data_IF_815900905334
#
_entry.id   IF_815900905334
#
_cell.length_a   1.000
_cell.length_b   1.000
_cell.length_c   1.000
_cell.angle_alpha   90.00
_cell.angle_beta   90.00
_cell.angle_gamma   90.00
#
_symmetry.space_group_name_H-M   'P 1'
#
loop_
_entity.id
_entity.type
_entity.pdbx_description
1 polymer ?
#
# COMPACT_ATOMS: atom_id res chain seq x y z
N UNK A 1 47.16 -21.38 8.01
CA UNK A 1 46.33 -20.71 7.66
C UNK A 1 46.74 -19.03 7.95
N UNK A 2 46.67 -18.35 7.36
CA UNK A 2 46.96 -16.54 7.97
C UNK A 2 45.72 -15.87 8.12
N UNK A 3 45.79 -15.91 8.95
CA UNK A 3 44.46 -15.31 10.20
C UNK A 3 44.29 -13.85 9.52
N UNK A 4 43.47 -12.86 9.15
CA UNK A 4 43.27 -11.69 8.79
C UNK A 4 41.99 -11.51 8.82
N UNK A 5 41.46 -10.86 9.54
CA UNK A 5 40.55 -9.60 9.18
C UNK A 5 39.03 -9.61 10.08
N UNK A 6 38.59 -8.90 11.20
CA UNK A 6 37.11 -8.96 11.30
C UNK A 6 36.86 -7.45 10.76
N UNK A 7 35.56 -7.27 10.41
CA UNK A 7 35.02 -6.18 9.50
C UNK A 7 33.88 -5.59 10.57
N UNK A 8 34.02 -4.72 11.57
CA UNK A 8 32.95 -3.77 12.17
C UNK A 8 32.54 -2.73 11.86
N UNK A 9 31.44 -2.72 10.78
CA UNK A 9 30.91 -1.46 10.46
C UNK A 9 30.87 -0.03 11.04
N UNK A 10 30.76 -0.43 12.60
CA UNK A 10 30.00 0.48 13.79
C UNK A 10 30.39 0.57 14.98
N UNK A 11 31.41 0.64 15.23
CA UNK A 11 30.95 1.24 16.74
C UNK A 11 32.19 0.33 17.70
N UNK A 12 32.54 0.20 18.25
CA UNK A 12 33.46 -0.12 19.77
C UNK A 12 32.27 -1.37 20.67
N UNK A 13 31.21 -1.99 20.34
CA UNK A 13 30.81 -2.80 21.25
C UNK A 13 31.31 -3.85 21.92
N UNK A 14 30.44 -4.33 22.96
CA UNK A 14 30.77 -5.59 23.37
C UNK A 14 31.33 -6.71 22.75
N UNK A 15 31.21 -6.60 21.02
CA UNK A 15 31.90 -7.68 20.73
C UNK A 15 33.33 -7.57 20.02
N UNK A 16 33.15 -5.74 19.71
CA UNK A 16 34.87 -5.31 19.30
C UNK A 16 35.42 -5.79 20.25
N UNK A 17 35.29 -5.43 21.60
CA UNK A 17 36.08 -5.80 22.84
C UNK A 17 36.91 -7.31 22.39
N UNK A 18 35.70 -8.17 23.00
CA UNK A 18 36.09 -9.76 22.97
C UNK A 18 37.11 -10.30 21.70
N UNK A 19 37.03 -9.68 19.76
CA UNK A 19 37.71 -10.24 18.87
C UNK A 19 39.43 -9.51 19.35
N UNK A 20 39.16 -7.92 19.69
CA UNK A 20 40.57 -7.41 20.03
C UNK A 20 41.37 -8.10 21.61
N UNK A 21 40.76 -8.88 22.56
CA UNK A 21 41.10 -9.42 23.47
C UNK A 21 42.19 -10.75 22.78
N UNK A 22 41.51 -11.25 21.84
CA UNK A 22 41.36 -12.58 21.18
C UNK A 22 42.85 -12.58 20.17
N UNK A 23 43.01 -11.61 19.93
CA UNK A 23 44.49 -11.14 19.56
C UNK A 23 44.27 -10.87 17.95
N UNK A 24 42.88 -10.93 17.40
CA UNK A 24 42.30 -10.98 15.94
C UNK A 24 42.78 -9.73 15.14
N UNK A 25 43.40 -9.73 14.17
CA UNK A 25 43.33 -8.04 13.46
C UNK A 25 41.61 -7.38 12.82
N UNK A 26 41.74 -6.48 13.01
CA UNK A 26 40.26 -5.83 12.79
C UNK A 26 40.68 -4.67 12.24
N UNK A 27 39.62 -4.52 11.16
CA UNK A 27 39.72 -3.77 10.27
C UNK A 27 38.35 -3.02 10.25
N UNK A 28 38.23 -1.87 10.03
CA UNK A 28 36.89 -0.99 10.31
C UNK A 28 36.31 -0.66 8.60
N UNK A 29 37.31 -0.63 7.85
CA UNK A 29 37.07 -0.67 6.42
C UNK A 29 37.19 -2.12 5.77
N UNK A 30 36.74 -2.64 5.09
CA UNK A 30 36.99 -3.82 4.15
C UNK A 30 37.88 -3.52 3.00
N UNK A 31 37.38 -2.57 2.61
CA UNK A 31 38.80 -2.25 1.69
C UNK A 31 40.19 -2.60 2.03
N UNK A 32 40.43 -2.29 3.11
CA UNK A 32 41.79 -2.56 3.69
C UNK A 32 42.14 -3.70 4.11
N UNK A 33 41.15 -4.78 3.63
CA UNK A 33 41.34 -6.34 3.15
C UNK A 33 42.50 -6.62 2.13
N UNK A 34 44.24 -6.93 2.30
CA UNK A 34 44.21 -7.59 1.02
C UNK A 34 44.23 -8.48 0.25
N UNK A 35 43.41 -8.50 -1.31
CA UNK A 35 42.38 -8.66 -1.65
C UNK A 35 43.23 -10.30 -2.40
N UNK A 36 44.35 -10.73 -2.11
CA UNK A 36 44.90 -12.06 -2.78
C UNK A 36 45.07 -12.97 -1.36
N UNK A 37 45.27 -12.47 -0.28
CA UNK A 37 45.47 -13.86 0.41
C UNK A 37 44.78 -13.78 1.80
N UNK A 38 43.17 -13.77 1.91
CA UNK A 38 42.52 -14.13 3.02
C UNK A 38 41.34 -15.53 2.90
N UNK A 39 41.50 -16.06 3.67
CA UNK A 39 40.30 -17.46 3.97
C UNK A 39 39.59 -16.91 4.49
N UNK A 40 39.52 -16.53 5.51
CA UNK A 40 38.00 -16.16 6.63
C UNK A 40 38.01 -14.87 7.05
N UNK A 41 37.14 -14.04 7.03
CA UNK A 41 35.95 -12.96 6.94
C UNK A 41 35.08 -12.83 8.35
N UNK A 42 35.43 -12.23 9.23
CA UNK A 42 34.29 -12.50 10.54
C UNK A 42 33.78 -11.15 10.38
N UNK A 43 32.39 -10.79 10.23
CA UNK A 43 31.67 -9.88 10.70
C UNK A 43 30.25 -9.16 11.33
N UNK A 44 30.66 -8.26 11.84
CA UNK A 44 29.90 -8.06 12.73
C UNK A 44 28.39 -7.33 12.38
N UNK A 45 27.53 -7.49 12.66
CA UNK A 45 26.28 -6.07 12.14
C UNK A 45 25.42 -7.04 10.39
N UNK A 46 23.90 -6.27 10.46
CA UNK A 46 22.64 -6.34 9.97
C UNK A 46 22.93 -5.91 8.38
N UNK A 47 23.40 -4.66 8.01
CA UNK A 47 23.63 -3.64 7.02
C UNK A 47 24.17 -3.75 6.28
N UNK A 48 24.96 -5.15 5.54
CA UNK A 48 25.96 -4.66 4.93
C UNK A 48 25.38 -6.23 3.73
N UNK A 49 25.44 -5.41 2.57
CA UNK A 49 24.85 -6.55 1.02
C UNK A 49 26.29 -7.51 0.81
N UNK A 50 25.90 -8.07 1.84
CA UNK A 50 27.24 -9.59 1.18
C UNK A 50 27.50 -9.99 0.04
N UNK A 51 26.38 -10.57 -0.56
CA UNK A 51 26.53 -11.21 -1.90
C UNK A 51 26.86 -10.42 -2.72
N UNK A 52 27.29 -8.90 -2.98
CA UNK A 52 28.00 -8.04 -3.47
C UNK A 52 29.54 -7.90 -3.00
N UNK A 53 29.53 -7.90 -2.02
CA UNK A 53 30.96 -8.38 -1.39
C UNK A 53 31.51 -10.03 -1.43
N UNK A 54 30.97 -10.98 -1.51
CA UNK A 54 31.49 -12.40 -2.01
C UNK A 54 32.16 -12.00 -3.43
N UNK A 55 31.47 -11.38 -4.13
CA UNK A 55 32.10 -11.60 -5.63
C UNK A 55 32.90 -10.55 -6.10
N UNK A 56 32.96 -9.68 -5.10
CA UNK A 56 34.61 -9.09 -5.52
C UNK A 56 35.92 -9.67 -4.82
N UNK A 57 35.83 -10.60 -3.99
CA UNK A 57 37.48 -11.43 -3.49
C UNK A 57 37.57 -12.63 -4.76
N UNK A 58 38.89 -13.03 -5.12
CA UNK A 58 39.33 -13.73 -6.28
C UNK A 58 38.86 -14.74 -5.48
N UNK A 59 38.96 -15.02 -4.33
CA UNK A 59 38.90 -16.29 -3.54
C UNK A 59 37.91 -17.12 -2.53
N UNK A 60 36.70 -16.20 -3.03
CA UNK A 60 35.56 -16.71 -1.89
C UNK A 60 35.93 -16.87 -0.27
N UNK A 61 36.37 -16.25 -0.02
CA UNK A 61 36.80 -15.84 1.58
C UNK A 61 35.15 -16.96 2.64
N UNK A 62 35.62 -17.62 3.27
CA UNK A 62 34.91 -18.07 4.87
C UNK A 62 33.92 -16.83 5.52
N UNK A 63 32.53 -15.88 5.29
CA UNK A 63 31.99 -14.86 5.50
C UNK A 63 31.51 -15.84 7.15
N UNK A 64 31.67 -15.27 8.21
CA UNK A 64 31.00 -15.57 9.60
C UNK A 64 30.14 -14.46 10.34
N UNK A 65 28.97 -14.56 11.17
CA UNK A 65 28.66 -13.60 12.03
C UNK A 65 29.15 -14.00 12.62
N UNK A 66 28.79 -13.29 14.01
CA UNK A 66 29.37 -12.82 15.57
C UNK A 66 29.50 -13.88 16.26
N UNK A 67 28.32 -15.01 15.83
CA UNK A 67 28.09 -16.21 16.90
C UNK A 67 28.70 -17.29 15.87
N UNK A 68 28.83 -17.82 14.73
CA UNK A 68 29.99 -18.21 13.76
C UNK A 68 31.09 -18.05 14.34
N UNK A 69 31.54 -16.56 14.36
CA UNK A 69 32.78 -16.21 14.67
C UNK A 69 33.07 -16.64 16.23
N UNK A 70 32.54 -16.60 17.39
CA UNK A 70 32.46 -17.90 18.48
C UNK A 70 32.66 -19.22 18.46
N UNK A 71 32.15 -20.11 17.86
CA UNK A 71 31.69 -21.44 17.32
C UNK A 71 33.06 -21.70 16.77
N UNK A 72 33.34 -21.01 15.75
CA UNK A 72 34.76 -21.07 14.93
C UNK A 72 35.87 -21.44 15.95
N UNK A 73 36.22 -19.63 16.54
CA UNK A 73 37.36 -19.94 17.13
C UNK A 73 37.27 -20.65 17.94
N UNK A 74 36.16 -21.43 19.13
CA UNK A 74 36.17 -22.06 19.80
C UNK A 74 36.64 -23.50 19.31
N UNK A 75 36.20 -23.66 17.79
CA UNK A 75 36.14 -25.26 16.92
C UNK A 75 38.00 -24.96 17.06
N UNK A 76 38.53 -23.54 16.32
CA UNK A 76 39.77 -24.05 15.63
C UNK A 76 41.03 -23.40 16.96
N UNK A 77 40.75 -22.70 17.91
CA UNK A 77 41.21 -22.69 19.05
C UNK A 77 41.75 -24.65 19.63
N UNK A 78 40.31 -25.21 19.54
CA UNK A 78 40.75 -26.66 19.95
C UNK A 78 41.41 -27.22 19.14
N UNK A 79 40.78 -26.93 17.68
CA UNK A 79 42.18 -27.56 16.76
C UNK A 79 43.44 -27.11 16.79
N UNK A 80 43.61 -26.12 16.83
CA UNK A 80 45.29 -25.53 17.20
C UNK A 80 45.88 -26.20 17.96
N UNK A 81 45.32 -26.37 19.41
CA UNK A 81 45.92 -26.72 20.95
C UNK A 81 45.94 -28.19 20.38
N UNK A 82 45.91 -28.80 19.38
CA UNK A 82 45.33 -30.70 18.88
C UNK A 82 46.92 -30.72 18.50
N UNK A 83 48.19 -29.90 18.01
CA UNK A 83 49.55 -30.40 18.51
C UNK A 83 49.81 -30.39 19.31
N UNK A 84 49.54 -29.99 20.47
CA UNK A 84 50.12 -29.73 22.24
C UNK A 84 48.86 -30.80 22.95
N UNK A 85 47.91 -31.67 22.47
CA UNK A 85 46.65 -32.05 23.46
C UNK A 85 47.43 -33.74 23.94
N UNK A 86 48.07 -33.88 24.57
CA UNK A 86 48.25 -34.75 25.53
C UNK A 86 47.47 -35.13 26.46
N UNK A 87 47.22 -33.81 27.34
CA UNK A 87 46.85 -33.47 28.91
C UNK A 87 45.52 -33.54 28.96
N UNK A 88 44.31 -33.76 28.30
CA UNK A 88 43.05 -33.61 28.62
C UNK A 88 41.97 -35.24 28.45
N UNK A 89 42.04 -35.49 29.46
CA UNK A 89 41.38 -36.83 29.56
C UNK A 89 39.83 -37.48 28.56
N UNK A 90 40.24 -38.33 28.15
CA UNK A 90 38.98 -38.67 27.35
C UNK A 90 37.79 -38.39 27.47
N UNK A 91 37.36 -38.23 29.26
CA UNK A 91 35.75 -37.54 29.85
C UNK A 91 35.97 -36.59 29.54
N UNK A 92 37.06 -35.65 29.39
CA UNK A 92 36.49 -33.88 29.02
C UNK A 92 36.22 -33.89 27.87
N UNK A 93 36.70 -34.02 26.71
CA UNK A 93 36.41 -33.97 25.18
C UNK A 93 34.76 -35.07 24.91
N UNK A 94 34.71 -35.76 25.83
CA UNK A 94 33.10 -36.25 25.67
C UNK A 94 32.42 -35.68 26.30
N UNK A 95 32.24 -34.48 26.91
CA UNK A 95 31.34 -33.04 28.06
C UNK A 95 31.09 -32.20 26.75
N UNK A 96 32.35 -31.67 26.27
CA UNK A 96 32.19 -31.05 25.14
C UNK A 96 31.23 -31.33 24.08
N UNK A 97 31.53 -32.71 23.74
CA UNK A 97 30.50 -32.71 22.05
C UNK A 97 28.91 -33.09 22.71
N UNK A 98 29.12 -33.72 23.77
CA UNK A 98 28.09 -34.11 24.44
C UNK A 98 26.89 -32.84 24.69
N UNK A 99 27.60 -31.78 25.26
CA UNK A 99 27.18 -30.33 26.01
C UNK A 99 26.77 -29.70 24.55
N UNK A 100 27.17 -29.78 22.95
CA UNK A 100 27.16 -29.67 22.34
C UNK A 100 25.21 -29.31 21.70
N UNK A 101 24.38 -28.28 21.50
CA UNK A 101 23.22 -28.00 21.10
C UNK A 101 22.96 -28.22 19.57
N UNK A 102 23.91 -28.01 19.24
CA UNK A 102 24.31 -28.66 17.16
C UNK A 102 24.41 -30.11 17.53
N UNK A 103 23.82 -31.26 16.22
CA UNK A 103 23.55 -31.96 16.15
C UNK A 103 25.67 -31.93 15.34
N UNK A 104 26.25 -33.36 16.23
CA UNK A 104 27.61 -33.69 15.63
C UNK A 104 27.43 -34.87 15.59
N UNK A 105 27.65 -35.15 14.21
CA UNK A 105 28.46 -36.48 13.51
C UNK A 105 29.78 -36.44 13.06
N UNK A 106 30.57 -37.79 13.30
CA UNK A 106 31.49 -37.99 13.00
C UNK A 106 32.28 -39.38 12.34
N UNK A 107 32.84 -39.30 11.60
CA UNK A 107 32.63 -40.04 9.98
C UNK A 107 34.37 -40.66 10.01
N UNK A 108 34.75 -41.87 9.92
CA UNK A 108 36.11 -42.18 9.19
C UNK A 108 36.45 -41.59 8.22
N UNK A 109 37.70 -42.52 7.29
CA UNK A 109 38.14 -41.76 5.77
C UNK A 109 36.86 -43.11 4.89
N UNK A 110 36.51 -43.94 5.38
CA UNK A 110 35.32 -44.90 4.73
C UNK A 110 34.15 -44.16 5.11
N UNK A 111 33.78 -43.29 5.37
CA UNK A 111 32.65 -42.49 5.48
C UNK A 111 31.72 -43.05 6.87
N UNK A 112 32.19 -44.22 7.50
CA UNK A 112 31.59 -45.04 8.39
C UNK A 112 31.05 -44.12 9.64
N UNK A 113 29.84 -44.08 10.25
CA UNK A 113 29.79 -43.53 11.45
C UNK A 113 30.98 -43.62 13.22
N UNK A 114 31.51 -42.58 12.93
CA UNK A 114 32.54 -43.29 14.26
C UNK A 114 32.00 -42.80 15.72
N UNK A 115 30.92 -42.05 15.30
CA UNK A 115 30.39 -40.96 16.98
C UNK A 115 29.26 -40.17 16.13
N UNK A 116 28.36 -40.02 17.48
CA UNK A 116 26.98 -39.36 16.98
C UNK A 116 27.18 -38.65 18.43
N UNK A 117 26.83 -37.26 18.30
CA UNK A 117 26.58 -36.71 19.84
C UNK A 117 25.02 -36.75 20.36
N UNK A 118 24.45 -36.44 21.72
CA UNK A 118 22.81 -36.68 22.11
C UNK A 118 22.30 -35.35 20.94
N UNK A 119 22.23 -34.27 20.81
CA UNK A 119 22.10 -34.05 19.83
C UNK A 119 21.21 -34.52 18.87
N UNK A 120 22.24 -34.83 17.86
CA UNK A 120 22.37 -35.52 16.49
C UNK A 120 21.53 -36.64 17.06
N UNK A 121 21.41 -37.64 17.73
CA UNK A 121 20.79 -38.69 18.25
C UNK A 121 18.95 -38.25 18.20
N UNK A 122 18.77 -36.85 18.36
CA UNK A 122 17.83 -36.30 19.09
C UNK A 122 17.03 -36.44 17.69
N UNK A 123 18.00 -35.32 16.73
CA UNK A 123 17.66 -34.80 15.66
C UNK A 123 17.32 -35.58 14.74
N UNK A 124 18.05 -36.49 14.93
CA UNK A 124 17.74 -38.22 13.86
C UNK A 124 17.22 -39.16 14.22
N UNK A 125 16.66 -39.26 15.99
CA UNK A 125 16.05 -39.82 15.93
C UNK A 125 16.25 -41.62 16.19
N UNK A 126 17.64 -41.96 16.31
CA UNK A 126 18.52 -43.08 16.07
C UNK A 126 19.68 -43.15 17.29
N UNK A 127 20.12 -44.35 17.85
CA UNK A 127 20.70 -44.09 18.91
C UNK A 127 22.16 -44.33 18.57
N UNK A 128 23.39 -43.80 19.53
CA UNK A 128 24.57 -43.16 18.85
C UNK A 128 25.39 -45.45 18.81
N UNK A 129 24.74 -45.59 19.65
CA UNK A 129 25.14 -47.37 19.52
C UNK A 129 24.41 -48.17 18.15
N UNK A 130 23.36 -47.73 17.65
CA UNK A 130 22.99 -48.10 16.91
C UNK A 130 23.59 -47.87 15.15
N UNK A 131 23.89 -46.51 15.47
CA UNK A 131 24.76 -45.80 14.15
C UNK A 131 26.17 -46.01 14.13
N UNK A 132 26.43 -46.59 15.24
CA UNK A 132 28.04 -46.64 14.96
C UNK A 132 28.46 -47.62 14.02
N UNK A 133 29.16 -47.41 13.14
CA UNK A 133 30.08 -48.41 11.86
C UNK A 133 29.34 -48.49 10.68
N UNK A 134 27.65 -47.76 10.80
CA UNK A 134 27.47 -47.75 9.86
C UNK A 134 27.64 -46.56 8.54
N UNK A 135 27.12 -46.96 7.62
CA UNK A 135 27.85 -45.96 6.25
C UNK A 135 26.63 -44.10 6.52
N UNK A 136 27.63 -43.31 6.81
CA UNK A 136 26.63 -42.13 7.22
C UNK A 136 25.31 -41.60 5.90
N UNK A 137 25.92 -42.39 5.42
CA UNK A 137 24.43 -42.20 4.32
C UNK A 137 23.29 -42.71 4.42
N UNK A 138 23.32 -43.32 5.48
CA UNK A 138 22.13 -44.06 5.72
C UNK A 138 21.21 -43.69 6.97
N UNK A 139 22.17 -42.67 7.40
CA UNK A 139 22.10 -41.97 8.55
C UNK A 139 21.67 -40.25 8.59
N UNK A 140 22.46 -39.73 7.89
CA UNK A 140 22.49 -38.67 7.76
C UNK A 140 22.79 -38.65 6.20
N UNK A 141 21.65 -36.85 5.69
CA UNK A 141 22.42 -36.71 3.96
C UNK A 141 24.06 -36.77 3.88
N UNK A 142 24.82 -37.61 3.55
CA UNK A 142 25.86 -37.61 3.94
C UNK A 142 26.68 -37.05 2.73
N UNK A 143 26.17 -36.16 1.33
CA UNK A 143 26.66 -35.79 0.28
C UNK A 143 27.95 -34.85 0.51
N UNK A 144 27.81 -33.70 1.30
CA UNK A 144 28.62 -32.92 1.49
C UNK A 144 29.71 -33.48 2.19
N UNK A 145 29.36 -34.28 3.30
CA UNK A 145 30.53 -34.74 4.08
C UNK A 145 31.54 -35.80 3.33
N UNK A 146 30.91 -36.77 2.63
CA UNK A 146 31.70 -37.81 1.64
C UNK A 146 32.75 -36.49 0.78
N UNK A 147 31.94 -35.88 0.09
CA UNK A 147 32.91 -34.55 -0.72
C UNK A 147 33.87 -33.88 0.22
N UNK A 148 33.51 -33.27 1.36
CA UNK A 148 35.05 -33.35 2.11
C UNK A 148 35.89 -33.99 2.32
N UNK A 149 35.35 -35.75 2.56
CA UNK A 149 36.55 -36.88 3.26
C UNK A 149 37.51 -36.54 1.95
N UNK A 150 36.97 -36.71 0.49
CA UNK A 150 37.82 -36.49 -0.94
C UNK A 150 38.58 -35.54 -0.74
N UNK A 151 37.97 -33.97 -0.47
CA UNK A 151 38.37 -33.15 -1.24
C UNK A 151 39.16 -32.32 -0.41
N UNK A 152 39.95 -32.66 1.04
CA UNK A 152 40.09 -31.88 2.30
C UNK A 152 39.89 -30.95 2.72
N UNK A 153 38.78 -30.38 1.86
CA UNK A 153 38.02 -29.43 2.47
C UNK A 153 36.64 -28.68 3.02
N UNK A 154 36.75 -28.30 3.88
CA UNK A 154 35.36 -27.90 5.05
C UNK A 154 34.28 -27.12 3.51
N UNK A 155 33.15 -27.62 4.03
CA UNK A 155 31.74 -26.96 3.04
C UNK A 155 30.87 -26.32 4.38
N UNK A 156 30.53 -25.62 3.90
CA UNK A 156 29.71 -24.65 5.19
C UNK A 156 28.53 -23.89 4.87
N UNK A 157 27.59 -24.08 5.67
CA UNK A 157 26.16 -23.37 5.45
C UNK A 157 25.42 -24.07 4.82
N UNK A 158 25.52 -25.38 4.24
CA UNK A 158 24.73 -26.47 3.24
C UNK A 158 23.46 -26.64 4.10
N UNK A 159 22.50 -25.88 3.43
CA UNK A 159 20.85 -26.19 3.73
C UNK A 159 20.54 -27.12 2.89
N UNK A 160 19.95 -28.41 3.85
CA UNK A 160 19.54 -29.57 3.42
C UNK A 160 18.01 -29.97 4.24
N UNK A 161 17.49 -30.59 3.50
CA UNK A 161 16.52 -31.33 4.09
C UNK A 161 16.68 -32.93 5.01
N UNK A 162 16.06 -32.80 6.37
CA UNK A 162 15.99 -33.72 7.09
C UNK A 162 14.76 -34.32 7.18
N UNK A 163 13.94 -35.10 6.52
CA UNK A 163 13.02 -35.58 6.86
C UNK A 163 11.95 -34.41 6.40
N UNK A 164 11.18 -34.04 7.56
CA UNK A 164 10.30 -32.50 7.47
C UNK A 164 11.18 -31.45 7.88
N UNK A 165 12.16 -31.77 8.70
CA UNK A 165 12.74 -30.20 9.32
C UNK A 165 14.01 -29.86 8.05
N UNK A 166 14.45 -28.91 8.14
CA UNK A 166 15.45 -28.00 7.21
C UNK A 166 16.73 -27.77 8.30
N UNK A 167 17.29 -28.75 7.93
CA UNK A 167 18.91 -28.06 8.90
C UNK A 167 20.11 -27.61 7.86
N UNK A 168 21.02 -26.12 8.58
CA UNK A 168 22.21 -25.93 7.80
C UNK A 168 23.49 -26.86 8.35
N UNK A 169 23.95 -27.46 7.60
CA UNK A 169 25.00 -28.17 8.28
C UNK A 169 26.33 -27.66 7.45
N UNK A 170 27.56 -27.71 8.49
CA UNK A 170 28.82 -27.39 8.63
C UNK A 170 29.65 -28.51 8.06
N UNK A 171 30.56 -28.79 7.15
CA UNK A 171 31.40 -30.11 7.14
C UNK A 171 32.72 -30.22 7.70
N UNK A 172 33.44 -30.84 8.39
CA UNK A 172 34.77 -30.20 8.54
C UNK A 172 35.85 -31.11 8.75
N UNK A 173 36.80 -31.32 7.74
CA UNK A 173 37.97 -32.60 7.95
C UNK A 173 39.01 -32.64 8.97
N UNK A 174 39.02 -33.69 9.12
CA UNK A 174 40.30 -33.73 10.46
C UNK A 174 41.54 -34.69 9.84
N UNK A 175 42.43 -34.37 10.12
CA UNK A 175 43.42 -35.09 9.67
C UNK A 175 44.81 -35.99 10.44
N UNK A 176 45.62 -36.80 9.79
CA UNK A 176 45.85 -37.78 11.07
C UNK A 176 47.36 -37.33 11.29
N UNK A 177 48.35 -37.76 11.95
CA UNK A 177 49.34 -37.12 12.37
C UNK A 177 50.40 -36.89 11.07
N UNK A 178 50.15 -37.56 9.85
CA UNK A 178 50.84 -37.31 8.57
C UNK A 178 50.63 -36.64 7.96
N UNK A 179 49.38 -35.97 8.11
CA UNK A 179 48.55 -34.84 7.20
C UNK A 179 47.54 -35.68 6.69
N UNK A 180 47.44 -36.94 6.56
CA UNK A 180 46.23 -37.48 5.45
C UNK A 180 44.59 -36.95 6.19
N UNK A 181 43.93 -36.90 5.84
CA UNK A 181 42.33 -36.75 6.02
C UNK A 181 42.38 -38.25 6.57
N UNK A 182 42.41 -38.44 7.99
CA UNK A 182 41.27 -39.61 8.48
C UNK A 182 40.19 -39.47 8.83
N UNK A 183 39.51 -38.41 9.13
CA UNK A 183 37.57 -38.49 8.73
C UNK A 183 37.28 -36.93 8.25
N UNK A 184 35.83 -37.01 9.12
CA UNK A 184 35.73 -35.77 8.65
C UNK A 184 34.02 -35.85 9.80
N UNK A 185 33.52 -34.18 10.42
CA UNK A 185 32.63 -33.94 11.20
C UNK A 185 31.47 -33.39 10.64
N UNK A 186 30.17 -33.61 10.86
CA UNK A 186 28.91 -32.89 10.20
C UNK A 186 28.77 -32.15 11.86
N UNK A 187 28.41 -31.16 11.68
CA UNK A 187 27.92 -30.27 12.41
C UNK A 187 26.40 -29.15 12.03
N UNK A 188 25.32 -29.80 12.51
CA UNK A 188 24.17 -29.21 11.79
C UNK A 188 23.50 -28.82 12.64
N UNK A 189 22.39 -27.83 12.53
CA UNK A 189 21.51 -27.03 13.24
C UNK A 189 19.98 -27.14 12.94
N UNK A 190 18.69 -27.05 13.47
CA UNK A 190 17.67 -27.38 12.96
C UNK A 190 17.41 -25.74 12.94
N UNK A 191 16.61 -25.47 11.79
CA UNK A 191 17.04 -23.83 11.49
C UNK A 191 15.10 -23.81 10.37
N UNK A 192 14.15 -24.84 10.80
CA UNK A 192 12.60 -25.20 10.61
C UNK A 192 12.13 -23.81 11.14
N UNK A 193 12.03 -23.54 12.35
CA UNK A 193 11.23 -22.16 12.95
C UNK A 193 11.53 -20.64 12.23
N UNK A 194 12.82 -20.76 11.96
CA UNK A 194 13.83 -19.48 11.67
C UNK A 194 12.88 -19.56 10.04
N UNK A 195 13.51 -20.60 9.24
CA UNK A 195 12.66 -20.38 8.33
C UNK A 195 11.26 -20.23 7.79
N UNK A 196 10.43 -20.41 8.56
CA UNK A 196 8.89 -20.07 8.63
C UNK A 196 8.93 -18.51 9.06
N UNK A 197 9.29 -18.52 9.90
CA UNK A 197 9.13 -16.80 10.56
C UNK A 197 9.78 -16.34 9.27
N UNK A 198 10.55 -16.17 8.37
CA UNK A 198 11.03 -15.48 7.66
C UNK A 198 10.47 -15.29 6.53
N UNK A 199 9.62 -16.61 6.26
CA UNK A 199 8.60 -16.59 5.08
C UNK A 199 7.27 -15.90 5.52
N UNK A 200 6.95 -16.10 6.82
CA UNK A 200 5.77 -15.70 7.00
C UNK A 200 6.07 -13.79 7.04
N UNK A 201 7.02 -13.51 7.49
CA UNK A 201 7.44 -11.66 7.11
C UNK A 201 7.79 -11.38 6.14
N UNK A 202 8.31 -12.00 5.27
CA UNK A 202 8.18 -11.39 3.38
C UNK A 202 6.85 -11.64 2.86
N UNK A 203 5.81 -12.64 3.43
CA UNK A 203 4.57 -12.51 2.87
C UNK A 203 3.81 -11.88 3.36
N UNK A 204 4.03 -11.08 4.58
CA UNK A 204 3.31 -9.93 5.42
C UNK A 204 3.90 -8.76 4.38
N UNK A 205 5.23 -8.35 4.55
CA UNK A 205 5.96 -7.12 3.53
C UNK A 205 5.17 -6.90 2.05
N UNK A 206 5.03 -8.51 1.76
CA UNK A 206 4.53 -8.21 0.35
C UNK A 206 2.91 -7.94 0.41
N UNK A 207 2.07 -8.44 1.61
CA UNK A 207 0.96 -7.79 1.68
C UNK A 207 0.69 -6.06 2.14
N UNK A 208 1.74 -6.20 2.75
CA UNK A 208 1.80 -4.16 2.43
C UNK A 208 2.24 -3.35 1.62
N UNK A 209 2.83 -3.76 1.03
CA UNK A 209 3.91 -3.44 -0.50
C UNK A 209 1.95 -2.75 -1.28
N UNK A 210 1.79 -4.58 -1.78
CA UNK A 210 0.49 -4.24 -2.32
C UNK A 210 -0.65 -3.35 -1.84
N UNK A 211 -0.76 -3.15 -0.98
CA UNK A 211 -1.86 -2.32 0.14
C UNK A 211 -1.60 -0.64 -0.73
N UNK A 212 -0.37 -0.59 -0.44
CA UNK A 212 0.49 0.55 -0.72
C UNK A 212 0.36 1.27 -2.05
N UNK A 213 0.55 -0.07 -2.85
CA UNK A 213 0.83 0.09 -4.32
C UNK A 213 -1.13 0.66 -4.73
N UNK A 214 -1.95 0.28 -3.88
CA UNK A 214 -3.48 -0.13 -4.40
C UNK A 214 -3.59 1.42 -4.12
N UNK A 215 -3.63 1.70 -2.74
CA UNK A 215 -4.16 3.29 -2.04
C UNK A 215 -3.20 4.15 -2.96
N UNK A 216 -1.85 3.99 -3.32
CA UNK A 216 -1.03 4.93 -4.42
C UNK A 216 -1.66 5.52 -5.60
N UNK A 217 -2.45 4.08 -6.02
CA UNK A 217 -2.56 4.37 -7.19
C UNK A 217 -4.07 4.79 -7.70
N UNK A 218 -4.95 4.89 -7.32
CA UNK A 218 -6.14 5.22 -6.72
C UNK A 218 -6.06 6.97 -7.10
N UNK A 219 -7.26 7.90 -8.00
CA UNK A 219 -7.24 8.88 -8.68
C UNK A 219 -7.85 9.76 -7.36
N UNK A 220 -8.65 9.47 -6.44
CA UNK A 220 -9.30 9.85 -5.16
C UNK A 220 -8.24 10.26 -4.26
N UNK A 221 -8.15 10.91 -3.39
CA UNK A 221 -7.47 11.81 -2.32
C UNK A 221 -7.52 10.58 -1.24
N UNK A 222 -6.61 10.31 -0.53
CA UNK A 222 -6.92 9.45 0.36
C UNK A 222 -6.30 10.04 1.68
N UNK A 223 -6.77 10.16 2.40
CA UNK A 223 -6.07 10.83 4.16
C UNK A 223 -6.98 9.87 5.33
N UNK A 224 -5.85 9.44 5.89
CA UNK A 224 -6.04 8.57 6.90
C UNK A 224 -5.45 8.85 8.65
N UNK A 225 -6.22 8.84 9.41
CA UNK A 225 -5.75 9.49 10.90
C UNK A 225 -6.14 8.10 11.60
N UNK A 226 -5.13 8.11 12.98
CA UNK A 226 -5.21 7.22 14.13
C UNK A 226 -6.18 7.56 14.66
N UNK A 227 -6.56 6.97 15.92
CA UNK A 227 -7.95 7.21 16.84
C UNK A 227 -7.45 8.25 18.04
N UNK A 228 -5.98 8.80 17.70
CA UNK A 228 -5.98 10.33 18.54
C UNK A 228 -6.08 11.24 17.64
N UNK A 229 -6.33 10.82 16.49
CA UNK A 229 -7.11 12.27 15.20
C UNK A 229 -5.58 12.47 14.64
N UNK A 230 -4.26 12.59 14.88
CA UNK A 230 -3.42 12.24 13.88
C UNK A 230 -2.75 11.52 12.95
N UNK A 231 -2.75 12.62 11.76
CA UNK A 231 -2.76 12.26 10.33
C UNK A 231 -1.28 10.88 10.22
N UNK A 232 -1.56 9.44 9.62
CA UNK A 232 -0.62 8.53 9.14
C UNK A 232 -0.53 8.24 7.78
N UNK A 233 -1.29 8.24 6.78
CA UNK A 233 -0.93 7.91 5.52
C UNK A 233 -1.72 9.26 5.03
N UNK A 234 -1.12 10.02 3.39
CA UNK A 234 -1.86 10.05 2.59
C UNK A 234 -1.10 9.43 1.42
N UNK A 235 -2.03 9.83 0.38
CA UNK A 235 -1.96 9.33 -0.96
C UNK A 235 -1.07 10.05 -1.83
N UNK A 236 -0.91 10.19 -3.20
CA UNK A 236 -0.54 11.10 -4.25
C UNK A 236 -1.37 11.65 -4.68
N UNK A 237 -2.72 11.32 -4.83
CA UNK A 237 -3.73 12.01 -5.13
C UNK A 237 -4.43 13.49 -4.44
N UNK A 238 -4.16 12.96 -2.83
CA UNK A 238 -4.24 13.99 -2.04
C UNK A 238 -3.11 15.18 -2.01
N UNK A 239 -1.86 14.87 -1.99
CA UNK A 239 -0.55 15.74 -2.50
C UNK A 239 -0.91 16.53 -3.76
N UNK A 240 -1.75 15.84 -4.80
CA UNK A 240 -1.95 16.77 -6.11
C UNK A 240 -2.95 17.30 -5.56
N UNK A 241 -4.20 17.53 -5.05
CA UNK A 241 -5.38 18.07 -4.46
C UNK A 241 -5.55 19.27 -3.74
N UNK A 242 -4.90 18.92 -2.71
CA UNK A 242 -4.48 20.14 -1.73
C UNK A 242 -3.43 20.66 -1.73
N UNK A 243 -2.17 20.22 -2.26
CA UNK A 243 -1.18 20.98 -2.71
C UNK A 243 0.30 20.36 -1.28
N UNK A 244 -0.21 19.72 -0.02
CA UNK A 244 0.14 19.36 1.03
C UNK A 244 0.88 18.33 0.71
N UNK A 245 2.32 18.04 1.44
CA UNK A 245 3.28 16.81 1.31
C UNK A 245 3.09 15.79 2.84
N UNK A 246 3.47 14.77 2.54
CA UNK A 246 3.70 14.45 4.12
C UNK A 246 4.36 14.52 5.26
N UNK A 247 5.03 15.27 4.62
CA UNK A 247 5.76 16.13 6.55
C UNK A 247 4.82 17.29 6.81
N UNK A 248 3.76 17.57 5.62
CA UNK A 248 3.11 19.00 6.35
C UNK A 248 1.52 18.57 7.27
N UNK A 249 1.22 16.58 7.12
CA UNK A 249 0.30 16.13 7.57
C UNK A 249 0.35 14.82 8.62
N UNK A 250 1.48 14.04 8.29
CA UNK A 250 2.12 13.32 8.93
C UNK A 250 1.94 13.34 10.31
N UNK A 251 1.29 13.08 11.76
CA UNK A 251 1.88 13.15 12.59
C UNK A 251 0.65 14.28 13.35
N UNK A 252 -0.12 15.31 12.42
CA UNK A 252 -0.85 16.63 13.02
C UNK A 252 -1.87 16.59 12.87
N UNK A 253 -2.93 16.97 13.27
CA UNK A 253 -4.30 17.03 13.48
C UNK A 253 -4.77 17.02 12.17
N UNK A 254 -5.79 16.55 12.03
CA UNK A 254 -6.75 15.94 11.04
C UNK A 254 -8.02 17.65 10.36
N UNK A 255 -6.78 18.74 10.66
CA UNK A 255 -7.08 20.25 10.37
C UNK A 255 -6.48 20.87 9.39
N UNK A 256 -5.34 20.21 9.50
CA UNK A 256 -4.35 21.08 9.21
C UNK A 256 -4.33 21.23 7.16
N UNK A 257 -5.57 20.55 6.79
CA UNK A 257 -5.74 20.69 5.35
C UNK A 257 -7.32 21.28 5.20
N UNK A 258 -7.90 21.91 6.32
CA UNK A 258 -9.04 22.49 5.87
C UNK A 258 -8.95 23.81 6.16
N UNK A 259 -9.73 24.58 5.00
CA UNK A 259 -9.75 25.45 4.68
C UNK A 259 -10.92 26.50 5.14
N UNK A 260 -11.62 25.59 5.05
CA UNK A 260 -13.20 25.90 5.91
C UNK A 260 -14.33 25.02 5.88
N UNK A 261 -14.61 25.09 7.39
CA UNK A 261 -15.37 23.68 8.39
C UNK A 261 -14.74 22.97 9.57
N UNK A 262 -15.72 21.98 10.04
CA UNK A 262 -15.12 21.17 10.99
C UNK A 262 -14.25 20.33 10.31
N UNK A 263 -13.65 19.36 10.96
CA UNK A 263 -13.13 18.45 10.42
C UNK A 263 -14.01 16.69 10.69
N UNK A 264 -14.00 16.20 8.92
CA UNK A 264 -14.83 14.69 9.25
C UNK A 264 -14.17 13.93 9.88
N UNK A 265 -13.24 14.05 9.84
CA UNK A 265 -12.56 12.96 10.40
C UNK A 265 -12.73 12.76 11.70
N UNK A 266 -12.44 14.27 12.99
CA UNK A 266 -12.83 14.31 14.07
C UNK A 266 -14.05 13.59 14.38
N UNK A 267 -15.25 14.36 13.61
CA UNK A 267 -16.61 13.94 13.76
C UNK A 267 -16.77 12.34 13.92
N UNK A 268 -15.89 11.94 13.00
CA UNK A 268 -16.33 10.11 12.49
C UNK A 268 -15.23 9.51 14.05
N UNK A 269 -14.62 9.85 14.63
CA UNK A 269 -13.49 9.66 15.85
C UNK A 269 -14.58 9.33 16.84
N UNK A 270 -15.35 10.97 16.71
CA UNK A 270 -16.28 10.85 17.70
C UNK A 270 -17.91 10.60 18.06
N UNK A 271 -18.12 10.06 16.68
CA UNK A 271 -19.72 9.60 17.09
C UNK A 271 -19.30 8.22 16.68
N UNK A 272 -18.68 7.81 16.27
CA UNK A 272 -17.85 6.56 15.48
C UNK A 272 -19.18 5.71 14.24
N UNK A 273 -19.20 7.04 13.82
CA UNK A 273 -20.21 6.98 12.45
C UNK A 273 -20.04 7.40 11.48
N UNK A 274 -20.02 6.83 10.43
CA UNK A 274 -19.16 7.67 9.27
C UNK A 274 -20.29 8.51 8.38
N UNK A 275 -19.38 9.32 7.70
CA UNK A 275 -20.30 10.70 6.94
C UNK A 275 -19.98 10.94 5.79
N UNK A 276 -21.19 11.44 4.93
CA UNK A 276 -21.01 11.31 3.43
C UNK A 276 -21.49 12.24 2.90
N UNK A 277 -20.76 12.76 2.00
CA UNK A 277 -20.99 13.92 1.21
C UNK A 277 -20.53 15.05 1.37
N UNK A 278 -19.92 14.89 2.59
CA UNK A 278 -19.56 16.42 3.35
C UNK A 278 -19.03 17.62 2.98
N UNK A 279 -19.71 18.44 1.85
CA UNK A 279 -18.93 19.60 0.90
C UNK A 279 -17.90 20.78 1.77
N UNK A 280 -17.00 20.65 1.33
CA UNK A 280 -15.80 21.65 2.17
C UNK A 280 -14.61 22.47 1.21
N UNK A 281 -13.68 23.21 1.79
CA UNK A 281 -13.08 23.82 0.96
C UNK A 281 -11.61 23.23 1.87
N UNK A 282 -10.69 22.75 1.26
CA UNK A 282 -9.68 21.98 1.72
C UNK A 282 -8.16 22.54 0.64
N UNK A 283 -7.16 22.74 1.72
CA UNK A 283 -6.06 23.21 1.06
C UNK A 283 -5.76 24.52 1.10
N UNK A 284 -4.36 25.40 0.27
CA UNK A 284 -3.63 27.15 0.61
C UNK A 284 -5.04 27.02 -0.57
N UNK A 285 -5.20 26.62 -1.68
CA UNK A 285 -5.92 26.77 -2.78
C UNK A 285 -7.31 27.21 -2.68
N UNK A 286 -7.84 26.63 -1.58
CA UNK A 286 -9.47 26.70 -1.42
C UNK A 286 -10.31 25.71 -2.39
N UNK A 287 -9.93 24.76 -2.47
CA UNK A 287 -10.82 23.31 -3.68
C UNK A 287 -11.90 23.22 -3.08
N UNK A 288 -12.77 23.20 -3.75
CA UNK A 288 -14.40 22.89 -3.49
C UNK A 288 -14.00 21.61 -3.48
N UNK A 289 -14.68 20.35 -2.13
CA UNK A 289 -14.59 18.85 -2.96
C UNK A 289 -15.42 17.97 -1.58
N UNK A 290 -16.03 17.11 -2.18
CA UNK A 290 -16.94 16.64 -1.11
C UNK A 290 -15.90 15.13 -0.61
N UNK A 291 -16.12 14.89 0.66
CA UNK A 291 -15.73 14.17 1.20
C UNK A 291 -16.15 13.34 2.20
N UNK A 292 -16.14 11.76 1.89
CA UNK A 292 -16.34 10.43 2.51
C UNK A 292 -15.63 10.34 3.23
N UNK A 293 -16.15 10.35 4.70
CA UNK A 293 -15.19 9.79 5.91
C UNK A 293 -15.91 8.34 6.89
N UNK A 294 -15.05 7.63 7.00
CA UNK A 294 -15.51 5.99 7.53
C UNK A 294 -14.69 5.66 8.59
N UNK A 295 -14.79 5.01 9.58
CA UNK A 295 -14.30 4.55 11.03
C UNK A 295 -13.53 3.62 10.59
N UNK A 296 -12.77 3.34 10.89
CA UNK A 296 -11.47 2.54 10.88
C UNK A 296 -11.78 1.31 11.91
N UNK A 297 -12.09 0.26 11.84
CA UNK A 297 -12.71 -0.57 12.76
C UNK A 297 -11.45 -1.97 13.01
N UNK A 298 -11.34 -2.06 13.87
CA UNK A 298 -10.16 -3.77 14.25
C UNK A 298 -10.56 -4.31 15.30
N UNK A 299 -11.33 -5.52 15.41
CA UNK A 299 -11.55 -6.31 16.21
C UNK A 299 -12.36 -5.80 16.97
N UNK A 300 -13.24 -5.32 16.14
CA UNK A 300 -14.33 -3.84 17.53
C UNK A 300 -13.98 -2.88 18.03
N UNK A 301 -12.64 -2.80 17.66
CA UNK A 301 -12.12 -1.20 18.55
C UNK A 301 -11.93 -0.18 17.30
N UNK A 302 -12.33 0.93 17.91
CA UNK A 302 -12.00 2.12 17.04
C UNK A 302 -10.42 2.11 16.47
N UNK A 303 -10.20 2.14 15.32
CA UNK A 303 -8.26 2.41 15.42
C UNK A 303 -8.57 3.41 14.74
N UNK A 304 -8.94 4.32 14.01
CA UNK A 304 -8.43 5.44 13.25
C UNK A 304 -10.21 6.18 12.02
N UNK A 305 -9.32 6.75 11.17
CA UNK A 305 -10.18 7.21 10.58
C UNK A 305 -10.18 7.41 9.11
N UNK A 306 -10.75 6.81 7.92
CA UNK A 306 -10.16 7.48 6.88
C UNK A 306 -11.39 7.72 5.73
N UNK A 307 -10.51 9.50 4.87
CA UNK A 307 -11.79 9.85 4.72
C UNK A 307 -11.07 9.63 2.79
N UNK A 308 -12.12 9.54 2.09
CA UNK A 308 -12.31 9.99 0.26
C UNK A 308 -12.39 11.46 0.23
N UNK A 309 -11.69 11.98 -0.92
CA UNK A 309 -11.98 13.40 -1.22
C UNK A 309 -11.93 13.31 -2.80
N UNK A 310 -13.01 14.18 -3.38
CA UNK A 310 -13.24 14.23 -4.61
C UNK A 310 -13.69 15.84 -4.62
N UNK A 311 -12.40 15.98 -6.03
CA UNK A 311 -12.65 17.26 -6.25
C UNK A 311 -13.70 17.43 -7.08
N UNK A 312 -14.78 17.82 -7.11
CA UNK A 312 -16.41 18.37 -7.84
C UNK A 312 -15.80 19.34 -8.90
N UNK A 313 -15.58 19.87 -8.50
CA UNK A 313 -14.72 21.37 -9.76
C UNK A 313 -14.88 21.69 -10.63
N UNK A 314 -14.85 20.61 -11.55
CA UNK A 314 -15.00 20.54 -12.92
C UNK A 314 -16.49 19.86 -13.28
N UNK A 315 -16.71 18.86 -12.31
CA UNK A 315 -18.09 18.41 -12.50
C UNK A 315 -19.34 20.01 -12.20
N UNK A 316 -19.00 20.60 -11.10
CA UNK A 316 -19.73 21.66 -10.98
C UNK A 316 -19.71 22.61 -12.23
N UNK A 317 -18.46 23.11 -12.59
CA UNK A 317 -18.65 23.97 -13.91
C UNK A 317 -18.97 23.51 -14.94
N UNK A 318 -19.13 21.94 -15.38
CA UNK A 318 -20.34 21.61 -16.47
C UNK A 318 -21.17 21.64 -16.30
N UNK A 319 -21.69 21.42 -15.28
CA UNK A 319 -23.06 21.60 -14.47
C UNK A 319 -23.78 23.22 -14.47
N UNK A 320 -22.95 24.04 -14.26
CA UNK A 320 -23.03 25.72 -14.72
C UNK A 320 -23.52 25.78 -15.95
N UNK A 321 -22.08 25.13 -16.93
CA UNK A 321 -22.49 25.56 -18.29
C UNK A 321 -23.53 24.94 -18.85
N UNK A 322 -24.21 23.52 -19.03
CA UNK A 322 -25.41 23.04 -19.16
C UNK A 322 -26.20 23.64 -19.04
N UNK A 323 -26.03 24.26 -17.39
CA UNK A 323 -27.50 25.01 -17.13
C UNK A 323 -27.64 26.85 -18.09
N UNK A 324 -26.39 26.80 -18.50
CA UNK A 324 -26.41 28.10 -19.22
C UNK A 324 -26.89 28.10 -20.70
N UNK A 325 -26.21 26.89 -21.16
CA UNK A 325 -26.82 26.41 -22.52
C UNK A 325 -28.45 25.88 -22.58
N UNK A 326 -28.85 25.33 -21.39
CA UNK A 326 -30.65 25.36 -21.75
C UNK A 326 -30.85 26.62 -21.31
N UNK A 327 -30.75 27.42 -20.61
CA UNK A 327 -31.20 28.72 -20.70
C UNK A 327 -31.02 29.35 -22.00
N UNK A 328 -30.08 29.09 -22.74
CA UNK A 328 -29.79 30.06 -24.10
C UNK A 328 -30.81 28.93 -24.99
N UNK A 329 -31.13 27.80 -25.30
CA UNK A 329 -31.90 26.99 -26.11
C UNK A 329 -33.16 27.23 -25.39
N UNK A 330 -33.69 28.04 -24.11
CA UNK A 330 -35.33 28.10 -23.89
C UNK A 330 -35.18 29.54 -24.87
N UNK A 331 -34.22 30.29 -24.89
CA UNK A 331 -34.19 31.96 -24.91
C UNK A 331 -34.73 31.77 -26.85
N UNK A 332 -34.73 30.88 -27.73
CA UNK A 332 -34.68 31.21 -29.04
C UNK A 332 -36.36 29.97 -29.33
N UNK A 333 -37.11 30.03 -28.51
CA UNK A 333 -38.50 29.42 -28.91
C UNK A 333 -39.07 30.31 -29.75
N UNK A 334 -39.40 31.13 -29.60
CA UNK A 334 -40.81 31.95 -30.25
C UNK A 334 -40.22 31.87 -31.56
N UNK A 335 -40.19 31.09 -32.83
CA UNK A 335 -39.82 31.29 -33.51
C UNK A 335 -40.63 31.57 -35.17
N UNK A 336 -41.97 31.68 -34.69
CA UNK A 336 -42.58 31.76 -35.42
C UNK A 336 -43.68 33.18 -35.51
N UNK A 337 -43.97 34.09 -36.14
CA UNK A 337 -44.85 35.50 -36.45
C UNK A 337 -45.76 34.67 -37.26
N UNK A 338 -47.04 36.57 -36.88
CA UNK A 338 -47.93 36.15 -37.76
C UNK A 338 -47.96 36.12 -39.29
N UNK A 339 -46.66 35.60 -39.99
CA UNK A 339 -46.57 35.73 -41.43
C UNK A 339 -46.43 34.50 -41.79
N UNK A 340 -46.03 33.59 -40.65
CA UNK A 340 -46.31 31.96 -40.82
C UNK A 340 -47.56 31.28 -40.64
N UNK A 341 -48.79 31.92 -40.13
CA UNK A 341 -49.58 31.49 -40.35
C UNK A 341 -50.61 31.37 -41.18
N UNK A 342 -50.59 30.94 -42.23
CA UNK A 342 -51.12 30.26 -43.23
C UNK A 342 -52.46 29.89 -43.70
N UNK A 343 -53.63 30.59 -44.02
CA UNK A 343 -55.02 30.54 -44.67
C UNK A 343 -55.63 31.41 -44.89
N UNK A 344 -57.07 31.22 -45.22
CA UNK A 344 -57.53 32.15 -46.06
C UNK A 344 -59.12 32.25 -45.78
N UNK A 345 -59.34 31.79 -44.65
CA UNK A 345 -60.73 31.42 -44.25
C UNK A 345 -61.12 32.54 -43.42
N UNK A 346 -62.62 32.99 -43.35
CA UNK A 346 -62.68 34.41 -42.60
C UNK A 346 -62.30 34.47 -41.47
N UNK A 347 -62.75 32.99 -40.49
CA UNK A 347 -62.53 32.71 -39.13
C UNK A 347 -60.97 33.12 -38.96
N UNK A 348 -60.19 32.62 -39.43
CA UNK A 348 -58.74 32.42 -39.10
C UNK A 348 -58.01 34.03 -39.33
N UNK A 349 -58.86 34.66 -40.39
CA UNK A 349 -58.32 35.75 -40.41
C UNK A 349 -58.60 37.34 -39.16
N UNK A 350 -59.80 36.12 -39.01
CA UNK A 350 -60.51 37.41 -37.73
C UNK A 350 -59.67 37.14 -36.52
N UNK A 351 -59.11 35.57 -36.39
CA UNK A 351 -58.50 35.44 -35.17
C UNK A 351 -57.00 36.28 -35.11
N UNK A 352 -56.33 35.91 -36.72
CA UNK A 352 -55.03 36.40 -36.61
C UNK A 352 -55.39 38.07 -36.42
N UNK A 353 -56.04 38.63 -36.74
CA UNK A 353 -56.71 40.07 -36.59
C UNK A 353 -57.07 40.53 -34.74
N UNK A 354 -57.32 39.31 -34.51
CA UNK A 354 -57.60 39.88 -32.69
C UNK A 354 -56.66 40.03 -32.16
N UNK A 355 -55.46 38.61 -32.23
CA UNK A 355 -54.46 37.95 -31.95
C UNK A 355 -53.41 39.25 -31.91
N UNK A 356 -53.94 40.22 -33.10
CA UNK A 356 -52.58 41.01 -33.54
C UNK A 356 -52.77 41.92 -32.79
N UNK A 357 -53.80 42.63 -31.92
CA UNK A 357 -54.60 44.06 -31.41
C UNK A 357 -54.11 43.31 -30.03
N UNK A 358 -54.41 42.36 -29.45
CA UNK A 358 -53.91 41.90 -28.39
C UNK A 358 -52.52 41.77 -27.96
N UNK A 359 -51.29 41.91 -28.95
CA UNK A 359 -50.01 41.20 -28.99
C UNK A 359 -49.08 42.50 -28.00
N UNK A 360 -49.82 44.07 -28.42
CA UNK A 360 -49.43 44.99 -28.15
C UNK A 360 -50.24 45.74 -26.59
N UNK A 361 -50.65 44.42 -25.90
CA UNK A 361 -51.46 45.31 -24.65
C UNK A 361 -51.17 44.33 -23.57
N UNK A 362 -51.30 44.67 -22.19
CA UNK A 362 -50.79 43.76 -21.15
C UNK A 362 -51.85 42.70 -20.97
N UNK A 363 -52.48 42.16 -21.70
CA UNK A 363 -53.94 41.75 -20.92
C UNK A 363 -53.08 40.40 -21.49
N UNK A 364 -53.86 39.34 -20.84
CA UNK A 364 -54.10 37.74 -20.61
C UNK A 364 -54.44 37.09 -21.48
N UNK A 365 -54.02 36.34 -22.43
CA UNK A 365 -54.69 35.68 -23.87
C UNK A 365 -54.36 33.94 -23.16
N UNK A 366 -56.23 34.00 -23.40
CA UNK A 366 -56.23 32.41 -23.45
C UNK A 366 -56.69 31.67 -24.91
N UNK A 367 -55.78 31.34 -25.53
CA UNK A 367 -55.78 30.42 -26.96
C UNK A 367 -56.63 28.70 -26.35
N UNK A 368 -57.74 28.85 -27.20
CA UNK A 368 -58.43 27.85 -27.44
C UNK A 368 -58.70 27.19 -28.62
N UNK A 369 -58.94 25.97 -29.15
CA UNK A 369 -59.27 25.13 -29.74
C UNK A 369 -58.69 23.91 -29.44
N UNK A 370 -58.89 23.11 -30.74
CA UNK A 370 -58.72 21.69 -30.62
C UNK A 370 -57.48 21.20 -30.43
N UNK A 371 -56.57 20.39 -30.36
CA UNK A 371 -55.49 19.67 -30.59
C UNK A 371 -55.36 19.40 -31.97
N UNK A 372 -54.33 19.95 -32.75
CA UNK A 372 -53.46 20.23 -33.36
C UNK A 372 -53.83 21.55 -34.67
N UNK A 373 -54.80 22.40 -33.52
CA UNK A 373 -55.42 23.52 -34.72
C UNK A 373 -53.99 24.69 -34.53
N UNK A 374 -53.41 24.34 -34.24
CA UNK A 374 -51.72 25.42 -34.29
C UNK A 374 -51.95 26.51 -32.94
N UNK A 375 -51.96 26.50 -32.16
CA UNK A 375 -52.66 27.19 -31.05
C UNK A 375 -50.99 27.95 -30.48
N UNK A 376 -50.27 27.41 -30.81
CA UNK A 376 -48.72 27.18 -30.49
C UNK A 376 -47.88 28.52 -31.57
N UNK A 377 -48.39 28.24 -32.74
CA UNK A 377 -48.11 29.49 -33.66
C UNK A 377 -48.51 30.54 -33.41
N UNK A 378 -49.77 30.59 -32.91
CA UNK A 378 -50.32 32.01 -32.10
C UNK A 378 -49.85 32.11 -31.06
N UNK A 379 -49.18 31.68 -30.13
CA UNK A 379 -48.71 32.07 -28.90
C UNK A 379 -47.44 32.73 -29.53
N UNK A 380 -46.66 32.23 -30.57
CA UNK A 380 -45.23 32.56 -30.70
C UNK A 380 -45.44 33.75 -31.76
N UNK A 381 -46.29 34.15 -32.47
CA UNK A 381 -46.82 35.30 -33.14
C UNK A 381 -46.94 36.31 -32.18
N UNK A 382 -48.16 35.81 -30.61
CA UNK A 382 -48.38 36.90 -30.28
C UNK A 382 -46.86 37.71 -29.66
N UNK A 383 -46.45 36.81 -28.78
CA UNK A 383 -44.79 37.09 -28.17
C UNK A 383 -44.13 38.28 -29.38
N UNK A 384 -43.76 37.89 -30.17
CA UNK A 384 -43.06 38.01 -31.20
C UNK A 384 -43.44 39.54 -31.96
N UNK A 385 -44.63 39.96 -31.89
CA UNK A 385 -45.08 41.18 -31.94
C UNK A 385 -45.67 42.04 -30.90
N UNK A 386 -45.46 41.42 -29.37
CA UNK A 386 -45.21 42.49 -28.85
C UNK A 386 -44.27 43.45 -28.09
N UNK A 387 -44.42 44.00 -26.89
CA UNK A 387 -43.42 44.67 -26.51
C UNK A 387 -42.29 43.71 -25.69
N UNK A 388 -43.19 42.36 -25.71
CA UNK A 388 -41.85 41.27 -24.20
C UNK A 388 -41.16 40.31 -25.34
N UNK A 389 -41.13 40.83 -26.65
CA UNK A 389 -40.64 39.98 -27.91
C UNK A 389 -39.43 39.47 -27.30
N UNK A 390 -38.40 40.94 -26.20
CA UNK A 390 -36.73 40.74 -26.06
C UNK A 390 -36.67 39.87 -24.84
N UNK A 391 -37.89 39.80 -24.12
CA UNK A 391 -37.95 39.10 -22.96
C UNK A 391 -37.90 37.42 -23.26
N UNK A 392 -38.24 36.56 -22.22
CA UNK A 392 -38.01 34.86 -22.61
C UNK A 392 -39.54 34.38 -22.60
N UNK A 393 -40.00 33.55 -23.77
CA UNK A 393 -40.45 32.80 -23.72
C UNK A 393 -40.82 31.48 -23.26
N UNK A 394 -41.45 31.19 -22.58
CA UNK A 394 -40.88 30.09 -21.79
C UNK A 394 -42.38 29.28 -21.68
N UNK A 395 -42.17 27.54 -22.75
CA UNK A 395 -43.65 26.93 -22.65
C UNK A 395 -43.35 26.08 -21.52
N UNK A 396 -44.67 26.00 -21.03
CA UNK A 396 -45.35 24.90 -19.92
C UNK A 396 -45.93 23.82 -20.26
N UNK A 397 -45.60 22.93 -20.18
CA UNK A 397 -46.88 21.64 -20.76
C UNK A 397 -47.06 20.97 -19.35
N UNK A 398 -48.54 21.77 -18.57
CA UNK A 398 -48.73 21.15 -17.45
C UNK A 398 -49.66 19.67 -17.66
N UNK A 399 -49.63 19.61 -18.78
CA UNK A 399 -50.05 17.86 -18.51
C UNK A 399 -48.79 16.89 -18.54
N UNK A 400 -48.03 17.30 -18.92
CA UNK A 400 -46.54 16.52 -18.41
C UNK A 400 -45.79 16.49 -17.03
N UNK A 401 -46.22 17.53 -16.28
CA UNK A 401 -45.91 18.09 -14.95
C UNK A 401 -46.93 16.84 -14.10
N UNK A 402 -46.42 16.19 -13.02
CA UNK A 402 -47.81 16.09 -11.78
C UNK A 402 -47.96 16.86 -11.01
N UNK A 403 -49.10 16.98 -10.83
CA UNK A 403 -49.64 18.24 -9.88
C UNK A 403 -49.07 18.51 -8.63
N UNK A 404 -48.43 17.43 -8.03
CA UNK A 404 -47.49 17.52 -6.63
C UNK A 404 -45.86 18.15 -6.90
N UNK A 405 -45.59 18.40 -7.99
CA UNK A 405 -44.66 19.37 -8.06
C UNK A 405 -45.00 20.43 -8.92
N UNK A 406 -46.07 20.96 -9.73
CA UNK A 406 -46.36 21.40 -10.24
C UNK A 406 -45.89 23.32 -9.98
N UNK A 407 -46.36 23.59 -8.69
CA UNK A 407 -46.45 24.79 -7.98
C UNK A 407 -44.60 24.77 -7.96
N UNK A 408 -44.15 23.99 -7.30
CA UNK A 408 -42.94 23.91 -7.20
C UNK A 408 -41.77 24.60 -8.13
N UNK A 409 -42.68 23.95 -9.79
CA UNK A 409 -41.74 24.60 -10.97
C UNK A 409 -42.20 25.70 -11.51
N UNK A 410 -43.82 26.27 -11.52
CA UNK A 410 -44.30 27.49 -11.86
C UNK A 410 -43.68 28.45 -10.60
N UNK A 411 -43.38 28.11 -9.23
CA UNK A 411 -43.08 29.61 -8.52
C UNK A 411 -42.01 29.33 -7.39
N UNK A 412 -41.52 28.21 -8.12
CA UNK A 412 -40.00 27.88 -7.25
C UNK A 412 -40.14 27.80 -5.89
N UNK A 413 -38.68 27.69 -5.41
CA UNK A 413 -38.52 27.22 -3.29
C UNK A 413 -37.29 27.83 -2.93
N UNK A 414 -37.63 28.28 -1.59
CA UNK A 414 -36.20 28.37 -1.35
C UNK A 414 -35.43 27.21 -0.67
N UNK A 415 -34.55 27.35 -0.59
CA UNK A 415 -33.40 25.74 0.01
C UNK A 415 -34.06 25.49 1.18
N UNK A 416 -34.36 24.23 1.71
CA UNK A 416 -34.92 24.32 2.87
C UNK A 416 -36.89 24.22 2.58
N UNK A 417 -37.17 24.14 2.07
CA UNK A 417 -38.69 24.46 2.22
C UNK A 417 -39.41 23.12 2.34
N UNK A 418 -38.29 22.12 2.14
CA UNK A 418 -39.05 20.67 2.21
C UNK A 418 -37.75 19.53 2.01
N UNK A 419 -38.19 18.29 2.89
CA UNK A 419 -37.25 16.88 3.14
C UNK A 419 -36.71 17.06 1.44
N UNK A 420 -35.38 17.29 1.33
CA UNK A 420 -35.24 17.12 -0.08
C UNK A 420 -35.00 18.22 -1.14
N UNK A 421 -35.48 19.36 -0.94
CA UNK A 421 -35.23 20.69 -1.40
C UNK A 421 -33.82 21.25 -1.19
N UNK A 422 -33.45 21.49 -2.59
CA UNK A 422 -31.98 21.86 -3.31
C UNK A 422 -31.45 22.61 -1.99
N UNK A 423 -30.11 23.27 -1.25
CA UNK A 423 -29.74 23.92 -0.78
C UNK A 423 -29.19 25.68 -1.28
N UNK A 424 -29.59 25.72 -2.81
CA UNK A 424 -29.84 26.77 -3.46
C UNK A 424 -31.14 27.22 -3.93
N UNK A 425 -32.05 26.32 -3.37
CA UNK A 425 -33.44 26.51 -4.19
C UNK A 425 -34.06 26.03 -5.12
N UNK A 426 -34.45 26.83 -6.28
CA UNK A 426 -34.99 26.30 -7.19
C UNK A 426 -35.84 27.90 -7.72
N UNK A 427 -35.17 28.94 -8.87
CA UNK A 427 -36.19 29.64 -9.82
C UNK A 427 -37.37 29.29 -10.15
N UNK A 428 -38.83 30.09 -10.45
CA UNK A 428 -39.72 29.60 -10.96
C UNK A 428 -40.25 29.85 -12.00
N UNK A 429 -40.28 29.23 -13.05
CA UNK A 429 -41.20 29.47 -13.97
C UNK A 429 -41.37 31.06 -14.51
N UNK A 430 -42.57 31.76 -13.37
CA UNK A 430 -43.04 32.85 -13.25
C UNK A 430 -41.59 33.77 -13.67
N UNK A 431 -41.40 33.62 -12.46
CA UNK A 431 -39.63 34.38 -12.39
C UNK A 431 -38.70 34.82 -13.64
N UNK A 432 -38.56 33.05 -13.73
CA UNK A 432 -37.80 33.33 -14.99
C UNK A 432 -39.02 33.87 -16.47
N UNK A 433 -39.77 33.68 -16.76
CA UNK A 433 -41.27 34.63 -17.71
C UNK A 433 -40.46 36.36 -17.46
N UNK A 434 -40.09 36.39 -16.33
CA UNK A 434 -40.19 38.29 -15.77
C UNK A 434 -39.97 39.30 -17.03
N UNK A 435 -40.54 39.96 -17.66
CA UNK A 435 -40.57 40.60 -18.96
C UNK A 435 -40.63 40.15 -20.13
N UNK A 436 -40.92 38.91 -19.80
CA UNK A 436 -41.06 37.67 -20.83
C UNK A 436 -42.63 37.25 -21.31
N UNK A 437 -42.59 36.22 -21.39
CA UNK A 437 -44.13 35.30 -22.16
C UNK A 437 -43.64 33.95 -21.19
N UNK A 438 -44.99 33.40 -20.98
CA UNK A 438 -45.12 32.26 -20.22
C UNK A 438 -46.44 31.46 -20.83
N UNK A 439 -45.94 30.78 -21.53
CA UNK A 439 -47.63 29.75 -22.75
C UNK A 439 -47.53 28.25 -21.45
#
# INVERSE_FOLDING_TARGET
MKFVGVVVPSGKNAEYKVVLEAGIPVVEDYRALPADDVDIIFYTGNNMNWDKFKNLLKHKPLCLDSEGAFAFRDIMQKLAEEKEMPTLAPLEKEAIINSCHDGIVIVDISGNIKKLNPAAEKFLGIQAAEARGKPVGTVFPAGGLLRTLQTGRSEFNNKQALGRKVIITNYIPFWDDKGVVAGAAAIFRDITEIGKMTSEIASLKEVQQLLKAIINSTQDAISVVNKEGKGILINPAYTRLTGLVEKDVLGKPPTVDIAEGESMHLKVLETGKPVHGAVMKVGPKRREVVVNVAPIMVDRELKGSVAVIHDISEIKRLNDELERAKRRIRFLEAKYTFEDIIGNSYQLRLAVEQARRVADTPATVLLRGESGTGKELFAHAIHNASRRRKGQFIRVNCSAIAESILESELFGYEGGAFTGARRGGKVGLFEEANGGTIL
#
